data_IF_117145074448
#
_entry.id   IF_117145074448
#
_cell.length_a   1.000
_cell.length_b   1.000
_cell.length_c   1.000
_cell.angle_alpha   90.00
_cell.angle_beta   90.00
_cell.angle_gamma   90.00
#
_symmetry.space_group_name_H-M   'P 1'
#
loop_
_entity.id
_entity.type
_entity.pdbx_description
1 polymer ?
#
# COMPACT_ATOMS: atom_id res chain seq x y z
N UNK A 1 -19.46 34.48 -8.63
CA UNK A 1 -18.29 33.34 -8.43
C UNK A 1 -18.83 32.60 -7.93
N UNK A 2 -18.85 31.82 -9.30
CA UNK A 2 -19.95 30.39 -9.21
C UNK A 2 -19.09 29.04 -8.58
N UNK A 3 -19.30 28.93 -7.81
CA UNK A 3 -18.91 27.32 -7.31
C UNK A 3 -17.80 26.25 -8.68
N UNK A 4 -16.90 26.23 -8.76
CA UNK A 4 -16.02 24.92 -8.82
C UNK A 4 -16.42 23.65 -8.16
N UNK A 5 -17.69 23.28 -8.82
CA UNK A 5 -17.96 21.76 -7.88
C UNK A 5 -16.89 20.95 -8.38
N UNK A 6 -16.19 20.21 -7.70
CA UNK A 6 -15.77 18.74 -7.60
C UNK A 6 -15.92 18.11 -8.50
N UNK A 7 -15.68 18.02 -9.83
CA UNK A 7 -16.14 16.98 -10.99
C UNK A 7 -16.20 15.32 -10.35
N UNK A 8 -17.95 15.20 -10.07
CA UNK A 8 -18.17 13.99 -9.56
C UNK A 8 -17.59 13.24 -10.69
N UNK A 9 -16.98 11.86 -10.04
CA UNK A 9 -16.86 10.57 -10.97
C UNK A 9 -16.13 10.67 -12.38
N UNK A 10 -14.67 10.32 -12.85
CA UNK A 10 -14.50 9.80 -13.98
C UNK A 10 -15.60 8.93 -14.50
N UNK A 11 -16.67 9.32 -15.72
CA UNK A 11 -17.81 8.12 -16.09
C UNK A 11 -17.19 7.32 -16.55
N UNK A 12 -17.72 5.81 -15.38
CA UNK A 12 -17.15 4.14 -15.84
C UNK A 12 -16.21 4.18 -14.71
N UNK A 13 -15.60 4.67 -14.13
CA UNK A 13 -14.78 4.00 -12.99
C UNK A 13 -15.77 3.23 -12.35
N UNK A 14 -16.01 2.10 -11.96
CA UNK A 14 -16.41 1.19 -11.07
C UNK A 14 -15.06 1.12 -9.73
N UNK A 15 -15.53 1.06 -8.67
CA UNK A 15 -14.82 0.89 -6.81
C UNK A 15 -15.57 -0.29 -6.01
N UNK A 16 -14.75 -0.70 -5.31
CA UNK A 16 -14.81 -0.99 -3.90
C UNK A 16 -14.13 -1.03 -2.89
N UNK A 17 -14.69 -0.98 -1.30
CA UNK A 17 -14.80 -0.42 -0.20
C UNK A 17 -15.05 -2.14 0.23
N UNK A 18 -13.60 -2.11 0.79
CA UNK A 18 -13.64 -3.55 2.23
C UNK A 18 -13.37 -2.92 3.57
N UNK A 19 -14.39 -3.34 4.42
CA UNK A 19 -13.80 -2.81 6.01
C UNK A 19 -15.05 -4.02 6.38
N UNK A 20 -14.07 -4.05 7.65
CA UNK A 20 -15.01 -5.66 8.30
C UNK A 20 -16.66 -5.85 8.52
N UNK A 21 -17.06 -4.89 8.15
CA UNK A 21 -18.40 -4.45 7.84
C UNK A 21 -19.15 -4.81 6.29
N UNK A 22 -20.10 -4.30 5.70
CA UNK A 22 -21.06 -4.22 4.65
C UNK A 22 -19.74 -3.56 3.62
N UNK A 23 -19.47 -4.01 2.33
CA UNK A 23 -19.46 -3.78 1.48
C UNK A 23 -20.11 -2.73 0.63
N UNK A 24 -18.87 -1.60 0.65
CA UNK A 24 -19.79 -0.57 -0.51
C UNK A 24 -18.72 -0.64 -2.21
N UNK A 25 -20.16 -0.33 -2.99
CA UNK A 25 -19.51 0.19 -4.42
C UNK A 25 -19.63 -1.09 -5.07
N UNK A 26 -18.97 -1.52 -5.85
CA UNK A 26 -19.38 -2.96 -7.15
C UNK A 26 -18.76 -3.87 -6.25
N UNK A 27 -19.56 -4.80 -5.29
CA UNK A 27 -19.30 -6.36 -4.99
C UNK A 27 -18.96 -7.17 -6.29
N UNK A 28 -18.71 -7.10 -7.11
CA UNK A 28 -18.58 -7.74 -8.13
C UNK A 28 -16.86 -7.73 -8.30
N UNK A 29 -16.53 -7.28 -8.20
CA UNK A 29 -14.85 -6.54 -7.94
C UNK A 29 -14.40 -7.29 -6.72
N UNK A 30 -15.18 -7.63 -5.45
CA UNK A 30 -14.40 -8.06 -4.58
C UNK A 30 -13.61 -9.65 -4.53
N UNK A 31 -13.91 -10.34 -5.31
CA UNK A 31 -13.20 -11.43 -5.44
C UNK A 31 -12.40 -11.42 -6.74
N UNK A 32 -12.71 -10.54 -7.72
CA UNK A 32 -11.78 -10.12 -9.02
C UNK A 32 -10.27 -10.12 -8.93
N UNK A 33 -9.66 -10.30 -9.25
CA UNK A 33 -8.11 -10.37 -9.16
C UNK A 33 -7.27 -9.19 -9.66
N UNK A 34 -6.92 -8.06 -9.34
CA UNK A 34 -6.02 -7.14 -9.97
C UNK A 34 -4.45 -6.96 -9.67
N UNK A 35 -3.44 -6.54 -10.23
CA UNK A 35 -2.28 -6.34 -10.05
C UNK A 35 -2.14 -5.56 -8.98
N UNK A 36 -1.15 -5.79 -8.03
CA UNK A 36 -1.46 -5.19 -6.57
C UNK A 36 -0.10 -4.11 -6.87
N UNK A 37 0.63 -3.71 -8.02
CA UNK A 37 1.22 -2.51 -8.16
C UNK A 37 2.68 -2.63 -6.95
N UNK A 38 2.60 -1.04 -6.57
CA UNK A 38 3.24 -0.61 -5.07
C UNK A 38 2.71 -0.82 -3.80
N UNK A 39 1.98 -1.84 -3.83
CA UNK A 39 1.47 -2.67 -2.44
C UNK A 39 2.55 -3.81 -2.09
N UNK A 40 3.16 -4.33 -3.42
CA UNK A 40 4.66 -5.35 -2.26
C UNK A 40 5.68 -4.44 -2.02
N UNK A 41 5.70 -3.16 -1.96
CA UNK A 41 7.05 -2.40 -1.70
C UNK A 41 6.90 -2.74 0.21
N UNK A 42 5.21 -2.82 0.61
CA UNK A 42 5.33 -3.17 2.06
C UNK A 42 6.33 -4.52 2.15
N UNK A 43 6.45 -5.46 1.53
CA UNK A 43 6.85 -6.71 1.78
C UNK A 43 8.50 -6.32 1.37
N UNK A 44 8.54 -5.79 0.47
CA UNK A 44 10.59 -5.37 0.56
C UNK A 44 11.12 -4.53 1.74
N UNK A 45 10.02 -3.74 2.19
CA UNK A 45 10.74 -2.62 2.74
C UNK A 45 10.49 -3.08 4.31
N UNK A 46 9.62 -4.86 4.86
CA UNK A 46 9.92 -5.71 5.59
C UNK A 46 10.73 -6.43 5.71
N UNK A 47 11.15 -6.92 4.91
CA UNK A 47 12.50 -7.56 4.54
C UNK A 47 13.69 -7.35 4.70
N UNK A 48 14.07 -5.66 4.11
CA UNK A 48 14.85 -5.30 4.45
C UNK A 48 15.34 -4.58 5.55
N UNK A 49 14.03 -4.44 6.55
CA UNK A 49 14.47 -3.79 8.02
C UNK A 49 14.93 -5.21 8.49
N UNK A 50 14.25 -6.65 8.58
CA UNK A 50 14.08 -7.87 9.62
C UNK A 50 15.68 -7.97 9.24
N UNK A 51 16.15 -7.80 7.52
CA UNK A 51 17.54 -8.56 7.62
C UNK A 51 18.36 -7.64 7.18
N UNK A 52 18.52 -6.41 8.22
CA UNK A 52 19.66 -4.98 8.64
C UNK A 52 20.11 -4.59 7.29
N UNK A 53 19.08 -4.63 5.60
CA UNK A 53 19.52 -3.92 4.69
C UNK A 53 19.37 -2.63 4.43
N UNK A 54 18.53 -2.06 5.71
CA UNK A 54 18.45 -0.53 5.44
C UNK A 54 18.60 -0.17 7.01
N UNK A 55 18.44 1.11 7.15
CA UNK A 55 17.42 1.66 8.78
C UNK A 55 16.31 2.88 8.66
N UNK A 56 15.66 3.07 9.54
CA UNK A 56 14.95 3.68 8.90
C UNK A 56 15.27 5.32 9.01
N UNK A 57 16.34 5.71 9.56
CA UNK A 57 17.24 6.97 9.69
C UNK A 57 18.39 6.89 8.40
N UNK A 58 18.66 5.86 7.77
CA UNK A 58 19.65 6.12 6.47
C UNK A 58 18.86 6.52 5.23
N UNK A 59 19.07 7.48 4.97
CA UNK A 59 19.04 8.60 3.90
C UNK A 59 19.66 7.69 2.21
N UNK A 60 19.05 7.07 1.52
CA UNK A 60 19.44 6.96 -0.30
C UNK A 60 19.45 7.63 -0.74
N UNK A 61 20.51 8.05 -1.63
CA UNK A 61 20.67 8.33 -2.75
C UNK A 61 19.63 7.48 -3.95
N UNK A 62 18.80 8.15 -4.54
CA UNK A 62 18.13 7.95 -5.58
C UNK A 62 17.61 8.59 -6.70
N UNK A 63 17.58 8.79 -8.12
CA UNK A 63 17.03 9.49 -9.35
C UNK A 63 16.27 9.39 -9.84
N UNK A 64 14.58 9.41 -8.26
CA UNK A 64 13.78 8.90 -9.21
C UNK A 64 12.61 9.58 -10.08
N UNK A 65 12.48 9.22 -11.08
CA UNK A 65 12.14 10.32 -12.24
C UNK A 65 11.07 11.35 -12.15
N UNK A 66 10.31 11.37 -10.82
CA UNK A 66 9.00 12.27 -10.79
C UNK A 66 10.09 12.88 -9.49
N UNK A 67 10.32 13.89 -9.07
CA UNK A 67 11.59 14.24 -8.15
C UNK A 67 9.99 14.79 -6.63
N UNK A 68 9.95 13.96 -6.35
CA UNK A 68 8.69 13.75 -5.35
C UNK A 68 9.29 14.43 -3.93
N UNK A 69 8.68 16.09 -3.90
CA UNK A 69 9.40 16.73 -2.67
C UNK A 69 10.35 17.55 -2.94
N UNK A 70 10.98 17.17 -4.58
CA UNK A 70 12.72 18.10 -5.06
C UNK A 70 13.64 17.90 -4.35
N UNK A 71 13.53 16.24 -3.58
CA UNK A 71 14.79 15.67 -3.18
C UNK A 71 15.47 14.73 -4.00
N UNK A 72 16.78 14.42 -3.48
CA UNK A 72 17.39 13.16 -4.42
C UNK A 72 18.13 11.92 -3.78
N UNK A 73 17.54 12.63 -2.17
CA UNK A 73 17.36 11.39 -1.04
C UNK A 73 16.19 11.10 -0.13
N UNK A 74 16.53 9.95 0.09
CA UNK A 74 15.11 9.38 0.74
C UNK A 74 15.31 8.54 2.15
N UNK A 75 14.52 8.61 3.15
CA UNK A 75 14.58 7.50 3.80
C UNK A 75 13.46 6.75 3.60
N UNK A 76 13.42 5.57 3.95
CA UNK A 76 12.24 4.41 3.46
C UNK A 76 10.82 4.89 4.10
N UNK A 77 11.02 5.62 4.92
CA UNK A 77 9.71 6.06 5.17
C UNK A 77 8.85 7.15 4.39
N UNK A 78 9.85 8.27 3.92
CA UNK A 78 9.82 9.18 2.85
C UNK A 78 9.28 8.13 1.19
N UNK A 79 10.37 7.50 0.98
CA UNK A 79 10.41 6.63 -0.09
C UNK A 79 8.90 5.56 0.00
N UNK A 80 8.42 5.40 0.68
CA UNK A 80 7.29 4.61 1.17
C UNK A 80 5.73 5.79 0.37
N UNK A 81 6.06 6.85 1.62
CA UNK A 81 4.81 7.44 1.09
C UNK A 81 5.15 7.62 -0.07
N UNK A 82 6.20 8.30 -1.25
CA UNK A 82 5.94 8.90 -1.96
C UNK A 82 6.05 7.91 -3.11
N UNK A 83 5.89 6.57 -2.09
CA UNK A 83 6.07 5.42 -3.38
C UNK A 83 7.01 4.94 -4.67
N UNK A 84 8.13 5.62 -3.95
CA UNK A 84 9.43 5.39 -4.90
C UNK A 84 10.05 4.47 -5.76
N UNK A 85 10.17 4.37 -6.65
CA UNK A 85 10.44 3.12 -8.10
C UNK A 85 12.09 2.81 -7.82
N UNK A 86 12.89 4.28 -7.67
CA UNK A 86 14.12 3.73 -7.81
C UNK A 86 14.64 3.17 -6.32
N UNK A 87 14.14 3.54 -5.69
CA UNK A 87 14.47 3.60 -3.96
C UNK A 87 14.49 2.06 -4.23
N UNK A 88 12.85 1.49 -4.34
CA UNK A 88 12.78 -0.01 -4.14
C UNK A 88 13.31 -0.78 -4.93
N UNK A 89 13.89 -0.61 -6.01
CA UNK A 89 14.51 -1.76 -7.37
C UNK A 89 15.80 -0.98 -6.32
N UNK A 90 16.53 -0.20 -6.20
CA UNK A 90 18.20 -0.51 -5.05
C UNK A 90 18.03 -1.05 -3.80
N UNK A 91 16.66 -1.14 -3.05
CA UNK A 91 16.34 -2.18 -1.69
C UNK A 91 16.31 -3.40 -2.42
N UNK A 92 15.78 -3.71 -3.42
CA UNK A 92 15.32 -5.13 -3.85
C UNK A 92 16.58 -5.46 -4.27
N UNK A 93 17.56 -5.41 -4.97
CA UNK A 93 18.85 -5.55 -5.04
C UNK A 93 19.75 -5.81 -3.88
N UNK A 94 19.53 -5.36 -2.83
CA UNK A 94 20.43 -5.47 -1.55
C UNK A 94 19.33 -7.19 -1.13
N UNK A 95 18.49 -7.44 -1.74
CA UNK A 95 17.98 -8.36 -0.58
C UNK A 95 18.05 -9.72 -1.32
N UNK A 96 18.10 -11.04 -0.86
CA UNK A 96 18.34 -12.28 -1.10
C UNK A 96 16.39 -12.77 -1.68
N UNK A 97 16.75 -13.82 -2.27
CA UNK A 97 14.67 -14.77 -2.73
C UNK A 97 14.46 -15.08 -1.29
N UNK A 98 15.77 -15.99 -0.67
CA UNK A 98 14.86 -16.30 0.65
C UNK A 98 14.01 -14.70 1.68
N UNK A 99 14.91 -14.11 1.71
CA UNK A 99 14.72 -12.77 2.63
C UNK A 99 13.15 -12.53 1.98
N UNK A 100 13.37 -12.37 1.17
CA UNK A 100 11.94 -11.59 0.48
C UNK A 100 10.84 -13.21 1.09
N UNK A 101 11.10 -14.24 1.18
CA UNK A 101 10.18 -15.35 0.99
C UNK A 101 9.53 -15.63 2.38
N UNK A 102 10.62 -14.94 3.17
CA UNK A 102 10.41 -15.08 4.59
C UNK A 102 9.27 -13.98 4.89
N UNK A 103 9.99 -12.87 4.58
CA UNK A 103 8.63 -11.66 4.83
C UNK A 103 7.26 -11.73 4.10
N UNK A 104 7.47 -12.32 2.67
CA UNK A 104 5.83 -12.76 2.22
C UNK A 104 4.88 -13.70 3.09
N UNK A 105 6.03 -14.53 3.90
CA UNK A 105 5.10 -15.58 4.77
C UNK A 105 4.81 -15.27 5.59
N UNK A 106 5.84 -14.42 6.41
CA UNK A 106 5.43 -13.86 7.88
C UNK A 106 4.05 -12.89 8.04
N UNK A 107 4.27 -11.76 6.71
CA UNK A 107 2.95 -10.60 6.26
C UNK A 107 1.97 -11.80 5.80
N UNK A 108 1.73 -12.78 5.49
CA UNK A 108 0.62 -13.29 4.89
C UNK A 108 0.66 -12.65 3.40
N UNK A 109 1.69 -12.33 2.58
CA UNK A 109 1.03 -11.28 1.77
C UNK A 109 -0.12 -12.15 0.64
N UNK A 110 -1.08 -11.79 -0.16
CA UNK A 110 -1.79 -12.27 -1.29
C UNK A 110 -0.81 -12.89 -1.97
N UNK A 111 -1.70 -14.28 -2.18
CA UNK A 111 -1.21 -14.89 -3.55
C UNK A 111 -0.33 -14.76 -3.93
N UNK A 112 0.38 -16.03 -3.52
CA UNK A 112 1.60 -16.34 -4.72
C UNK A 112 1.54 -18.14 -5.22
N UNK A 113 1.03 -18.37 -6.13
CA UNK A 113 0.84 -20.07 -6.63
C UNK A 113 2.47 -20.41 -6.93
N UNK A 114 2.90 -20.56 -5.92
CA UNK A 114 4.52 -21.24 -5.40
C UNK A 114 5.96 -20.19 -6.23
N UNK A 115 5.87 -19.60 -5.31
CA UNK A 115 6.71 -18.47 -4.92
C UNK A 115 8.53 -19.16 -5.91
N UNK A 116 8.58 -20.66 -5.44
CA UNK A 116 9.56 -20.98 -5.46
C UNK A 116 10.58 -21.02 -7.05
N UNK A 117 9.72 -21.14 -8.15
CA UNK A 117 10.47 -20.30 -9.52
C UNK A 117 10.08 -18.99 -9.77
N UNK A 118 8.86 -18.53 -9.33
CA UNK A 118 8.22 -16.90 -9.71
C UNK A 118 9.11 -15.54 -9.11
N UNK A 119 9.34 -15.61 -7.89
CA UNK A 119 10.42 -14.66 -7.27
C UNK A 119 11.36 -14.24 -8.21
N UNK A 120 11.95 -14.92 -8.79
CA UNK A 120 13.54 -15.39 -9.57
C UNK A 120 13.19 -14.61 -10.98
N UNK A 121 12.21 -15.34 -11.43
CA UNK A 121 12.15 -14.91 -12.98
C UNK A 121 11.25 -13.26 -13.11
N UNK A 122 10.96 -13.17 -11.96
CA UNK A 122 10.09 -11.62 -12.04
C UNK A 122 10.80 -10.77 -10.96
N UNK A 123 11.61 -11.30 -10.57
CA UNK A 123 12.89 -9.87 -9.62
C UNK A 123 12.58 -8.68 -9.60
N UNK A 124 13.08 -8.50 -11.14
CA UNK A 124 13.61 -7.34 -11.76
C UNK A 124 12.12 -6.69 -11.85
N UNK A 125 10.81 -6.71 -11.50
CA UNK A 125 9.68 -6.25 -11.91
C UNK A 125 9.08 -6.43 -10.33
N UNK A 126 9.66 -6.89 -9.19
CA UNK A 126 8.72 -6.66 -7.61
C UNK A 126 8.67 -5.65 -7.36
N UNK A 127 9.37 -4.43 -7.80
CA UNK A 127 9.62 -3.14 -6.93
C UNK A 127 8.08 -2.75 -7.36
N UNK A 128 7.40 -3.07 -8.46
CA UNK A 128 6.13 -2.55 -8.98
C UNK A 128 5.19 -3.68 -8.63
N UNK A 129 5.52 -4.72 -8.11
CA UNK A 129 4.38 -5.77 -7.74
C UNK A 129 4.50 -7.12 -9.10
N UNK A 130 5.23 -6.76 -9.99
CA UNK A 130 5.19 -8.33 -10.97
C UNK A 130 4.35 -8.69 -11.55
N UNK A 131 4.16 -9.97 -11.68
CA UNK A 131 2.65 -10.04 -12.17
C UNK A 131 1.66 -10.75 -10.35
N UNK A 132 2.31 -10.20 -9.94
CA UNK A 132 1.05 -10.47 -9.15
C UNK A 132 -0.44 -9.60 -8.68
N UNK A 133 -1.24 -10.69 -8.44
CA UNK A 133 -2.69 -10.31 -8.68
C UNK A 133 -3.79 -11.06 -7.07
N UNK A 134 -4.46 -9.62 -6.53
CA UNK A 134 -5.25 -9.71 -5.71
C UNK A 134 -5.92 -9.49 -5.55
N UNK A 135 -7.11 -9.97 -4.86
CA UNK A 135 -8.64 -9.38 -4.93
C UNK A 135 -8.37 -8.48 -3.77
N UNK A 136 -9.49 -7.96 -3.86
CA UNK A 136 -9.89 -6.27 -2.69
C UNK A 136 -10.04 -7.10 -1.27
N UNK A 137 -10.69 -8.53 -1.46
CA UNK A 137 -10.59 -9.04 0.05
C UNK A 137 -9.57 -9.50 0.62
N UNK A 138 -8.25 -10.45 -0.18
CA UNK A 138 -7.21 -10.67 0.46
C UNK A 138 -6.17 -9.60 0.51
N UNK A 139 -6.55 -8.42 -0.14
CA UNK A 139 -5.51 -7.17 -0.08
C UNK A 139 -6.24 -7.00 1.44
N UNK A 140 -7.17 -6.78 2.02
CA UNK A 140 -7.66 -6.42 3.17
C UNK A 140 -7.43 -7.10 4.74
N UNK A 141 -7.39 -8.80 3.91
CA UNK A 141 -6.75 -9.86 4.98
C UNK A 141 -5.42 -9.65 5.40
N UNK A 142 -4.93 -9.17 4.19
CA UNK A 142 -3.47 -8.85 4.46
C UNK A 142 -3.13 -7.70 5.21
N UNK A 143 -3.89 -6.86 5.34
CA UNK A 143 -4.05 -4.94 5.76
C UNK A 143 -4.44 -5.20 7.25
N UNK A 144 -5.49 -6.30 7.32
CA UNK A 144 -5.62 -6.36 8.99
C UNK A 144 -4.40 -7.34 9.65
N UNK A 145 -3.61 -8.12 9.32
CA UNK A 145 -2.68 -8.88 9.70
C UNK A 145 -1.42 -7.45 9.89
N UNK A 146 -1.58 -6.71 8.99
CA UNK A 146 -0.49 -5.41 9.63
C UNK A 146 -0.87 -4.64 10.47
N UNK A 147 -2.19 -4.68 10.83
CA UNK A 147 -2.95 -3.68 11.77
C UNK A 147 -2.04 -5.01 13.11
N UNK A 148 -2.56 -5.87 12.87
CA UNK A 148 -2.17 -6.76 14.28
C UNK A 148 -0.95 -6.82 14.50
N UNK A 149 0.40 -6.89 13.54
CA UNK A 149 1.43 -6.67 13.89
C UNK A 149 1.98 -5.46 14.26
N UNK A 150 1.05 -4.17 14.25
CA UNK A 150 1.61 -2.96 14.74
C UNK A 150 1.49 -3.29 16.40
N UNK A 151 0.50 -3.77 16.74
CA UNK A 151 0.94 -4.40 17.93
C UNK A 151 1.92 -4.96 18.96
N UNK A 152 2.58 -5.59 18.18
CA UNK A 152 4.00 -5.93 18.66
C UNK A 152 5.00 -4.85 18.64
N UNK A 153 5.84 -4.50 19.99
CA UNK A 153 6.98 -3.60 19.99
C UNK A 153 8.32 -3.79 19.11
N UNK A 154 8.25 -5.40 18.54
CA UNK A 154 9.50 -5.63 17.97
C UNK A 154 9.31 -5.47 16.57
N UNK A 155 8.36 -4.68 15.79
CA UNK A 155 7.77 -4.01 14.64
C UNK A 155 7.47 -2.71 14.35
N UNK A 156 7.50 -2.14 15.65
CA UNK A 156 7.39 -0.72 15.26
C UNK A 156 8.12 -0.24 14.53
N UNK A 157 9.34 0.03 14.25
CA UNK A 157 10.05 -0.01 13.43
C UNK A 157 9.73 0.04 12.33
N UNK A 158 8.99 -1.02 11.39
CA UNK A 158 8.64 -1.43 10.37
C UNK A 158 7.49 -0.68 10.07
N UNK A 159 6.51 -0.73 11.16
CA UNK A 159 5.10 -0.53 11.02
C UNK A 159 4.93 1.44 10.74
N UNK A 160 6.06 2.47 11.45
CA UNK A 160 6.98 3.56 11.44
C UNK A 160 6.72 4.19 9.87
N UNK A 161 7.15 3.31 8.98
CA UNK A 161 7.60 3.48 7.36
C UNK A 161 5.96 3.47 6.92
N UNK A 162 5.05 2.70 7.44
CA UNK A 162 4.32 2.91 6.74
C UNK A 162 2.84 4.07 7.52
N UNK A 163 3.51 4.89 7.93
CA UNK A 163 2.57 6.18 8.66
C UNK A 163 2.27 7.26 7.49
N UNK A 164 1.02 7.29 7.32
CA UNK A 164 1.01 8.06 6.40
C UNK A 164 0.46 9.65 7.11
N UNK A 165 1.10 10.70 6.31
CA UNK A 165 1.45 12.07 7.49
C UNK A 165 0.36 13.21 7.19
N UNK A 166 -0.83 12.53 7.28
CA UNK A 166 -2.41 13.43 6.69
C UNK A 166 -2.61 14.60 7.98
N UNK A 167 -2.14 15.80 7.83
CA UNK A 167 -2.82 16.19 9.03
C UNK A 167 -4.39 16.23 9.45
N UNK A 168 -5.31 15.98 8.63
CA UNK A 168 -6.15 15.79 8.60
C UNK A 168 -7.52 14.43 9.43
N UNK A 169 -6.44 13.86 9.88
CA UNK A 169 -6.67 12.83 10.21
C UNK A 169 -6.20 12.37 11.78
N UNK A 170 -6.64 13.20 12.69
CA UNK A 170 -6.16 12.87 14.18
C UNK A 170 -6.24 11.23 14.17
N UNK A 171 -5.07 10.75 14.39
CA UNK A 171 -4.74 9.22 14.57
C UNK A 171 -3.53 8.64 14.06
N UNK A 172 -2.98 7.66 14.36
CA UNK A 172 -1.63 6.82 14.07
C UNK A 172 -2.53 6.10 12.76
N UNK A 173 -2.57 6.73 11.40
CA UNK A 173 -2.77 6.09 10.15
C UNK A 173 -1.99 5.72 9.20
N UNK A 174 -1.63 4.08 9.21
CA UNK A 174 -0.94 3.80 8.48
C UNK A 174 -1.12 2.76 7.18
N UNK A 175 -0.64 2.98 6.11
CA UNK A 175 -1.19 2.84 4.68
C UNK A 175 -0.50 2.42 3.54
N UNK A 176 -0.47 2.19 2.44
CA UNK A 176 0.06 2.06 0.89
C UNK A 176 -1.06 2.31 0.07
N UNK A 177 -0.44 3.37 -1.13
CA UNK A 177 -1.10 3.43 -2.45
C UNK A 177 -0.89 2.43 -3.52
N UNK A 178 -1.16 2.18 -4.34
CA UNK A 178 -0.62 1.23 -5.64
C UNK A 178 -1.43 1.60 -6.81
N UNK A 179 -0.65 2.01 -7.72
CA UNK A 179 -1.13 1.89 -9.31
C UNK A 179 -0.64 1.29 -10.27
N UNK A 180 -1.60 0.27 -11.19
CA UNK A 180 -0.95 -0.41 -11.99
C UNK A 180 -1.95 -1.00 -12.83
N UNK A 181 -1.80 -1.16 -14.44
CA UNK A 181 -2.80 -2.27 -15.29
C UNK A 181 -4.07 -2.03 -15.00
N UNK A 182 -4.82 -1.08 -14.55
CA UNK A 182 -6.40 -0.69 -14.66
C UNK A 182 -6.85 -0.53 -12.99
N UNK A 183 -5.70 -0.72 -12.30
CA UNK A 183 -5.98 -0.89 -10.70
C UNK A 183 -5.48 -0.09 -9.68
N UNK A 184 -6.32 0.41 -9.14
CA UNK A 184 -5.73 1.97 -8.39
C UNK A 184 -6.07 1.29 -6.78
N UNK A 185 -5.43 1.54 -5.95
CA UNK A 185 -5.74 0.79 -4.47
C UNK A 185 -4.76 2.02 -3.72
N UNK A 186 -6.12 1.78 -3.04
CA UNK A 186 -5.83 2.31 -1.33
C UNK A 186 -5.77 1.74 -0.02
N UNK A 187 -5.38 1.42 0.34
CA UNK A 187 -5.42 0.28 1.29
C UNK A 187 -4.41 0.18 2.99
N UNK A 188 -5.14 0.76 4.38
CA UNK A 188 -4.49 0.90 5.32
C UNK A 188 -5.37 0.54 6.68
N UNK A 189 -4.92 1.24 7.94
CA UNK A 189 -5.40 1.02 8.86
C UNK A 189 -5.47 2.22 9.83
N UNK A 190 -6.07 2.33 10.80
CA UNK A 190 -5.97 3.63 12.11
C UNK A 190 -5.90 2.71 13.23
N UNK A 191 -4.66 3.30 13.89
CA UNK A 191 -4.32 2.82 15.42
C UNK A 191 -5.10 4.04 16.31
N UNK A 192 -5.36 3.50 17.24
CA UNK A 192 -5.88 4.06 18.67
C UNK A 192 -4.75 3.63 19.51
N UNK A 193 -3.61 4.55 19.79
CA UNK A 193 -2.32 4.55 21.08
C UNK A 193 -3.01 3.54 22.41
N UNK A 194 -4.10 4.61 22.59
CA UNK A 194 -4.65 4.16 24.14
C UNK A 194 -5.58 3.08 24.35
N UNK A 195 -6.34 2.72 22.78
CA UNK A 195 -7.25 1.47 23.32
C UNK A 195 -6.76 0.09 22.41
N UNK A 196 -7.46 -0.87 23.18
CA UNK A 196 -7.20 -1.98 22.96
C UNK A 196 -7.88 -2.51 21.86
N UNK A 197 -8.59 -2.06 20.96
CA UNK A 197 -9.39 -2.01 19.80
C UNK A 197 -8.66 -2.67 18.65
N UNK A 198 -9.63 -3.54 18.25
CA UNK A 198 -8.79 -4.19 16.80
C UNK A 198 -8.42 -2.41 15.61
N UNK A 199 -7.41 -2.97 14.84
CA UNK A 199 -7.53 -1.57 14.65
C UNK A 199 -8.63 -1.72 13.17
N UNK A 200 -8.55 -0.51 12.87
CA UNK A 200 -10.40 -0.61 12.17
C UNK A 200 -9.49 0.15 10.37
N UNK A 201 -9.73 -1.26 9.42
CA UNK A 201 -9.30 -1.38 8.60
C UNK A 201 -9.77 -0.94 7.14
N UNK A 202 -9.37 -0.86 6.24
CA UNK A 202 -10.10 -0.02 5.38
C UNK A 202 -9.10 -0.52 3.65
N UNK A 203 -9.48 -1.08 3.15
CA UNK A 203 -9.39 -1.84 1.53
C UNK A 203 -10.05 -0.60 0.27
N UNK A 204 -8.89 -0.23 -0.48
CA UNK A 204 -9.91 0.41 -1.49
C UNK A 204 -9.38 -0.20 -2.50
N UNK A 205 -10.51 -0.47 -3.65
CA UNK A 205 -9.77 0.06 -5.42
C UNK A 205 -10.59 0.30 -5.97
N UNK A 206 -10.15 1.08 -6.75
CA UNK A 206 -11.27 1.80 -7.91
C UNK A 206 -10.12 1.48 -9.21
N UNK A 207 -11.22 0.49 -10.38
CA UNK A 207 -10.31 0.21 -11.53
C UNK A 207 -10.52 2.06 -12.48
N UNK A 208 -9.92 1.50 -12.93
CA UNK A 208 -9.51 2.66 -14.60
C UNK A 208 -9.22 2.10 -16.23
N UNK A 209 -9.55 2.46 -17.23
CA UNK A 209 -9.14 2.33 -18.25
C UNK A 209 -7.96 3.67 -18.64
N UNK A 210 -6.74 2.70 -19.08
CA UNK A 210 -5.42 3.40 -18.95
C UNK A 210 -5.50 4.62 -20.60
N UNK A 211 -5.09 5.48 -20.12
CA UNK A 211 -3.93 6.41 -18.48
C UNK A 211 -5.00 6.97 -17.98
N UNK A 212 -6.18 6.75 -17.32
CA UNK A 212 -6.64 7.52 -16.40
C UNK A 212 -6.70 7.14 -15.14
N UNK A 213 -4.59 6.90 -14.85
CA UNK A 213 -4.46 6.45 -13.48
C UNK A 213 -4.38 7.87 -12.25
N UNK A 214 -4.49 8.93 -12.65
CA UNK A 214 -4.19 9.92 -11.77
C UNK A 214 -5.96 9.92 -10.71
N UNK A 215 -6.84 10.18 -11.97
CA UNK A 215 -7.98 10.39 -10.95
C UNK A 215 -8.70 9.14 -10.39
N UNK A 216 -8.35 7.71 -10.80
CA UNK A 216 -8.84 6.71 -10.19
C UNK A 216 -7.86 6.73 -8.82
N UNK A 217 -6.82 7.27 -8.85
CA UNK A 217 -5.75 7.13 -7.64
C UNK A 217 -6.44 8.12 -6.57
N UNK A 218 -6.47 9.24 -7.23
CA UNK A 218 -7.16 10.40 -6.18
C UNK A 218 -8.45 10.11 -5.63
N UNK A 219 -9.28 9.45 -6.42
CA UNK A 219 -10.65 9.14 -6.29
C UNK A 219 -10.32 7.67 -4.77
N UNK A 220 -9.50 6.67 -5.03
CA UNK A 220 -9.31 5.73 -4.26
C UNK A 220 -8.68 6.42 -2.51
N UNK A 221 -7.75 7.23 -3.00
CA UNK A 221 -7.35 7.68 -1.48
C UNK A 221 -8.47 8.75 -0.91
N UNK A 222 -9.42 9.52 -1.36
CA UNK A 222 -10.44 10.22 -1.27
C UNK A 222 -11.67 9.06 -0.76
N UNK A 223 -11.96 8.07 -1.11
CA UNK A 223 -12.75 7.11 -0.26
C UNK A 223 -12.12 6.20 0.49
N UNK A 224 -10.89 6.25 0.89
CA UNK A 224 -10.05 5.81 1.64
C UNK A 224 -10.20 6.59 2.84
N UNK A 225 -10.46 7.73 3.04
CA UNK A 225 -10.31 8.59 3.88
C UNK A 225 -11.86 9.25 4.17
N UNK A 226 -12.64 9.26 3.69
CA UNK A 226 -14.01 9.15 3.75
C UNK A 226 -14.37 8.18 4.76
N UNK A 227 -13.92 6.63 4.44
CA UNK A 227 -14.13 5.35 5.26
C UNK A 227 -13.42 5.89 6.65
N UNK A 228 -12.34 6.29 6.86
CA UNK A 228 -11.84 6.51 7.95
C UNK A 228 -12.01 7.73 8.61
N UNK A 229 -12.68 8.62 8.05
CA UNK A 229 -13.58 9.54 8.89
C UNK A 229 -14.47 9.28 9.78
N UNK A 230 -15.61 8.45 8.97
CA UNK A 230 -16.79 7.44 9.42
C UNK A 230 -17.06 6.94 10.58
N UNK A 231 -15.45 6.39 10.82
CA UNK A 231 -15.11 5.71 12.31
C UNK A 231 -15.18 6.64 13.31
N UNK A 232 -14.72 7.81 13.38
CA UNK A 232 -13.81 8.82 13.91
C UNK A 232 -15.00 9.49 14.78
N UNK A 233 -16.58 9.63 14.40
CA UNK A 233 -17.59 10.14 14.35
C UNK A 233 -19.14 9.41 15.07
#
# INVERSE_FOLDING_TARGET
>A
MNGDGVKSGVEGQRFIVVRGGPLRGDEALSAAKFPIASLFKVVIAYAALESDKITLDEAVSCPDALPKAGKTEFTLSEAMLHSSNDFFKLLLNRLTPDELRLAIDELRFPSLPSIDQSIEEEWADLWRGGNIQASPQEVFLFTRGLGELARLSSKEAFISCLRRSEADLAGGVYGKTGTWGGAAWCTGFSLDPVSNALPDVVTVLVTYTVPHWQDAHARAMQLFHEELKSSLG
#
